data_IF_786495769904
#
_entry.id   IF_786495769904
#
_cell.length_a   1.000
_cell.length_b   1.000
_cell.length_c   1.000
_cell.angle_alpha   90.00
_cell.angle_beta   90.00
_cell.angle_gamma   90.00
#
_symmetry.space_group_name_H-M   'P 1'
#
loop_
_entity.id
_entity.type
_entity.pdbx_description
1 polymer ?
#
# COMPACT_ATOMS: atom_id res chain seq x y z
N UNK A 1 -24.25 6.22 2.07
CA UNK A 1 -23.23 5.47 2.39
C UNK A 1 -21.69 6.85 2.34
N UNK A 2 -21.86 7.07 3.64
CA UNK A 2 -20.49 8.07 3.64
C UNK A 2 -19.51 7.06 3.21
N UNK A 3 -18.56 7.68 2.31
CA UNK A 3 -17.40 6.57 1.49
C UNK A 3 -15.91 7.03 2.10
N UNK A 4 -16.17 8.28 2.84
CA UNK A 4 -14.75 9.05 3.28
C UNK A 4 -14.19 7.95 4.55
N UNK A 5 -13.69 7.18 4.38
CA UNK A 5 -12.38 5.95 5.24
C UNK A 5 -11.45 6.42 4.99
N UNK A 6 -10.71 7.16 6.36
CA UNK A 6 -9.36 7.16 5.70
C UNK A 6 -8.70 6.12 7.09
N UNK A 7 -7.11 6.44 6.61
CA UNK A 7 -6.36 5.44 7.48
C UNK A 7 -5.91 6.32 9.18
N UNK A 8 -6.84 6.62 9.56
CA UNK A 8 -6.79 7.22 11.23
C UNK A 8 -8.04 6.51 11.64
N UNK A 9 -8.82 6.70 10.38
CA UNK A 9 -10.23 5.72 11.24
C UNK A 9 -9.96 4.38 11.92
N UNK A 10 -8.84 3.73 11.39
CA UNK A 10 -8.46 2.16 11.41
C UNK A 10 -7.24 2.64 12.70
N UNK A 11 -8.31 1.49 13.81
CA UNK A 11 -6.82 1.66 15.15
C UNK A 11 -6.07 0.08 14.58
N UNK A 12 -4.88 0.51 15.37
CA UNK A 12 -3.63 -0.44 15.43
C UNK A 12 -3.06 -1.02 14.03
N UNK A 13 -2.84 -2.19 13.73
CA UNK A 13 -1.82 -2.28 12.17
C UNK A 13 -1.27 -1.62 11.91
N UNK A 14 -0.37 -0.84 12.75
CA UNK A 14 0.46 -0.31 12.26
C UNK A 14 1.66 -0.37 11.35
N UNK A 15 2.11 -1.49 11.26
CA UNK A 15 3.43 -2.05 10.24
C UNK A 15 2.43 -2.33 8.98
N UNK A 16 1.13 -2.97 9.07
CA UNK A 16 0.34 -3.31 7.39
C UNK A 16 0.47 -1.76 7.12
N UNK A 17 -0.30 -1.01 7.80
CA UNK A 17 -0.41 0.67 7.33
C UNK A 17 0.84 1.21 6.69
N UNK A 18 2.13 0.74 6.98
CA UNK A 18 3.03 1.23 6.65
C UNK A 18 3.11 0.37 5.59
N UNK A 19 3.78 -0.83 5.41
CA UNK A 19 3.66 -1.86 4.47
C UNK A 19 2.87 -1.30 3.24
N UNK A 20 1.68 -1.23 3.70
CA UNK A 20 0.65 -0.48 2.57
C UNK A 20 0.86 0.82 1.93
N UNK A 21 1.41 1.69 2.52
CA UNK A 21 1.25 2.55 2.37
C UNK A 21 3.07 2.48 1.05
N UNK A 22 3.74 2.14 1.81
CA UNK A 22 5.18 1.96 1.11
C UNK A 22 4.73 0.87 -0.23
N UNK A 23 4.14 0.31 -0.38
CA UNK A 23 3.82 -0.72 -1.40
C UNK A 23 2.99 0.06 -2.87
N UNK A 24 2.33 0.85 -2.77
CA UNK A 24 1.45 2.01 -3.28
C UNK A 24 2.04 3.04 -3.78
N UNK A 25 3.45 3.67 -3.01
CA UNK A 25 3.80 4.65 -2.93
C UNK A 25 5.13 4.64 -3.91
N UNK A 26 5.61 4.17 -3.26
CA UNK A 26 7.25 3.59 -3.94
C UNK A 26 7.09 3.43 -5.19
N UNK A 27 6.17 2.16 -6.09
CA UNK A 27 6.01 2.58 -7.52
C UNK A 27 5.57 3.79 -8.11
N UNK A 28 5.05 4.56 -7.91
CA UNK A 28 4.40 5.98 -7.81
C UNK A 28 5.48 6.95 -8.12
N UNK A 29 6.44 6.55 -7.08
CA UNK A 29 7.56 7.69 -6.76
C UNK A 29 8.66 7.21 -7.64
N UNK A 30 8.92 6.10 -7.65
CA UNK A 30 10.28 5.81 -8.59
C UNK A 30 9.73 4.77 -9.45
N UNK A 31 8.93 5.11 -10.22
CA UNK A 31 8.91 4.27 -11.67
C UNK A 31 9.75 3.90 -12.58
N UNK A 32 11.09 4.56 -12.85
CA UNK A 32 12.10 3.92 -12.88
C UNK A 32 12.68 2.79 -12.31
N UNK A 33 12.86 2.29 -11.04
CA UNK A 33 12.95 1.19 -10.43
C UNK A 33 12.16 0.11 -10.81
N UNK A 34 11.17 -0.09 -11.12
CA UNK A 34 10.04 -0.59 -11.35
C UNK A 34 9.58 -1.15 -12.62
N UNK A 35 10.57 -1.13 -13.35
CA UNK A 35 10.78 -1.91 -15.01
C UNK A 35 11.48 -2.83 -15.34
N UNK A 36 10.77 -3.80 -15.33
CA UNK A 36 11.53 -5.13 -15.25
C UNK A 36 11.02 -6.06 -14.70
N UNK A 37 11.80 -6.62 -13.89
CA UNK A 37 11.59 -7.93 -13.18
C UNK A 37 10.97 -7.33 -11.82
N UNK A 38 11.24 -6.27 -11.38
CA UNK A 38 10.70 -5.65 -10.32
C UNK A 38 9.38 -5.36 -10.74
N UNK A 39 8.51 -5.97 -10.69
CA UNK A 39 7.26 -5.39 -11.15
C UNK A 39 6.47 -4.90 -9.80
N UNK A 40 5.75 -4.08 -9.88
CA UNK A 40 4.86 -3.11 -8.30
C UNK A 40 4.18 -4.25 -8.13
N UNK A 41 3.73 -4.33 -6.78
CA UNK A 41 2.79 -5.21 -6.29
C UNK A 41 1.81 -5.28 -6.70
N UNK A 42 1.42 -6.39 -7.05
CA UNK A 42 0.22 -7.08 -7.75
C UNK A 42 -1.11 -7.25 -7.02
N UNK A 43 -1.22 -7.21 -5.65
CA UNK A 43 -2.21 -7.59 -4.58
C UNK A 43 -1.70 -7.37 -3.08
N UNK A 44 -2.24 -7.11 -2.20
CA UNK A 44 -2.00 -6.98 -0.98
C UNK A 44 -2.99 -8.31 -0.15
N UNK A 45 -2.22 -9.16 0.98
CA UNK A 45 -3.28 -9.90 0.93
C UNK A 45 -3.47 -9.72 2.81
N UNK A 46 -4.59 -9.62 3.11
CA UNK A 46 -4.41 -9.22 4.33
C UNK A 46 -5.07 -10.42 4.80
N UNK A 47 -4.77 -10.68 5.75
CA UNK A 47 -5.25 -12.40 6.60
C UNK A 47 -4.85 -12.13 8.00
N UNK A 48 -6.23 -13.13 9.20
CA UNK A 48 -6.17 -12.91 10.08
C UNK A 48 -7.51 -13.64 11.01
#
# INVERSE_FOLDING_TARGET
>A
TDLNVTFDDVVGLEQAKTALREAVILPVKFPKLFKGKRKPWAGILLYG
#
